data_IF_141661602115
#
_entry.id   IF_141661602115
#
_cell.length_a   1.000
_cell.length_b   1.000
_cell.length_c   1.000
_cell.angle_alpha   90.00
_cell.angle_beta   90.00
_cell.angle_gamma   90.00
#
_symmetry.space_group_name_H-M   'P 1'
#
loop_
_entity.id
_entity.type
_entity.pdbx_description
1 polymer ?
#
# COMPACT_ATOMS: atom_id res chain seq x y z
N UNK A 1 25.24 -6.40 35.81
CA UNK A 1 25.59 -5.66 34.57
C UNK A 1 25.92 -6.74 33.69
N UNK A 2 25.56 -7.56 32.93
CA UNK A 2 25.76 -8.39 32.15
C UNK A 2 26.61 -7.69 30.54
N UNK A 3 27.82 -7.92 30.72
CA UNK A 3 28.40 -7.02 29.34
C UNK A 3 28.02 -7.68 27.76
N UNK A 4 27.54 -7.29 27.38
CA UNK A 4 26.61 -8.28 26.47
C UNK A 4 27.79 -7.98 25.23
N UNK A 5 27.89 -9.25 24.79
CA UNK A 5 28.77 -9.71 23.59
C UNK A 5 28.69 -8.76 22.25
N UNK A 6 30.07 -8.31 21.91
CA UNK A 6 29.39 -7.31 20.78
C UNK A 6 29.41 -8.15 19.40
N UNK A 7 29.97 -9.26 19.77
CA UNK A 7 30.05 -10.20 18.48
C UNK A 7 28.16 -10.49 18.54
N UNK A 8 27.38 -10.87 19.43
CA UNK A 8 26.09 -10.86 19.08
C UNK A 8 25.43 -9.89 18.96
N UNK A 9 25.69 -8.45 19.17
CA UNK A 9 24.87 -7.21 18.86
C UNK A 9 25.27 -7.05 17.24
N UNK A 10 26.79 -7.11 16.60
CA UNK A 10 26.99 -7.72 15.14
C UNK A 10 25.50 -8.58 14.92
N UNK A 11 25.45 -9.58 14.95
CA UNK A 11 25.14 -10.61 14.65
C UNK A 11 23.28 -10.33 14.36
N UNK A 12 22.78 -9.72 15.44
CA UNK A 12 21.35 -9.03 15.75
C UNK A 12 21.12 -8.05 14.71
N UNK A 13 22.02 -7.25 14.33
CA UNK A 13 21.89 -6.21 13.64
C UNK A 13 22.13 -6.96 12.04
N UNK A 14 22.91 -7.74 11.40
CA UNK A 14 22.45 -8.59 10.25
C UNK A 14 21.50 -8.68 10.37
N UNK A 15 21.23 -9.75 11.37
CA UNK A 15 20.02 -10.56 11.32
C UNK A 15 18.48 -9.59 11.29
N UNK A 16 18.56 -8.08 11.51
CA UNK A 16 17.57 -7.15 11.68
C UNK A 16 17.85 -6.68 9.94
N UNK A 17 18.79 -6.43 9.25
CA UNK A 17 18.71 -6.31 7.82
C UNK A 17 17.68 -6.39 7.24
N UNK A 18 17.03 -6.15 6.31
CA UNK A 18 16.27 -6.57 5.36
C UNK A 18 17.26 -7.16 3.87
N UNK A 19 17.95 -8.20 4.06
CA UNK A 19 18.97 -8.59 3.55
C UNK A 19 17.96 -9.42 1.78
N UNK A 20 17.15 -9.58 2.10
CA UNK A 20 16.02 -10.16 1.04
C UNK A 20 15.83 -8.94 0.06
N UNK A 21 15.48 -8.07 0.71
CA UNK A 21 14.84 -6.55 0.41
C UNK A 21 16.10 -6.33 -0.92
N UNK A 22 17.06 -6.26 -0.30
CA UNK A 22 18.21 -5.55 -1.16
C UNK A 22 19.23 -6.45 -1.83
N UNK A 23 18.92 -8.06 -1.55
CA UNK A 23 19.77 -8.87 -2.49
C UNK A 23 19.33 -9.18 -3.90
N UNK A 24 17.85 -9.38 -3.70
CA UNK A 24 16.98 -9.81 -4.53
C UNK A 24 15.80 -8.98 -4.86
N UNK A 25 14.68 -8.62 -4.17
CA UNK A 25 13.59 -8.29 -4.96
C UNK A 25 14.34 -6.28 -5.68
N UNK A 26 14.94 -5.60 -5.03
CA UNK A 26 15.54 -4.57 -5.14
C UNK A 26 16.39 -4.43 -6.32
N UNK A 27 17.39 -5.58 -6.60
CA UNK A 27 18.34 -6.03 -8.11
C UNK A 27 17.43 -5.87 -9.25
N UNK A 28 16.21 -7.04 -8.87
CA UNK A 28 15.11 -7.44 -9.55
C UNK A 28 14.49 -6.01 -10.45
N UNK A 29 14.06 -5.39 -9.61
CA UNK A 29 13.19 -4.44 -9.50
C UNK A 29 14.07 -3.40 -10.31
N UNK A 30 15.59 -2.68 -10.15
CA UNK A 30 16.04 -2.17 -11.05
C UNK A 30 16.14 -2.63 -12.55
N UNK A 31 16.45 -3.81 -12.69
CA UNK A 31 16.78 -4.66 -14.02
C UNK A 31 15.66 -4.25 -14.43
N UNK A 32 14.40 -4.61 -14.00
CA UNK A 32 12.80 -4.33 -14.80
C UNK A 32 13.00 -2.91 -15.21
N UNK A 33 13.18 -2.34 -14.39
CA UNK A 33 13.14 -0.55 -14.71
C UNK A 33 14.21 -0.23 -15.80
N UNK A 34 15.45 -0.69 -15.62
CA UNK A 34 16.52 -0.66 -17.30
C UNK A 34 16.01 -1.21 -18.45
N UNK A 35 15.22 -2.38 -18.12
CA UNK A 35 15.08 -3.08 -19.49
C UNK A 35 13.44 -2.55 -19.89
N UNK A 36 12.81 -2.38 -18.46
CA UNK A 36 11.15 -2.04 -19.13
C UNK A 36 11.05 -0.15 -19.46
N UNK A 37 11.36 0.57 -18.79
CA UNK A 37 10.81 2.20 -18.65
C UNK A 37 11.14 2.88 -19.85
N UNK A 38 11.49 2.50 -20.89
CA UNK A 38 11.91 2.88 -22.28
C UNK A 38 10.69 2.74 -22.55
N UNK A 39 9.58 1.94 -22.59
CA UNK A 39 8.42 1.70 -23.41
C UNK A 39 7.70 2.14 -22.64
N UNK A 40 6.69 3.16 -24.31
CA UNK A 40 5.34 3.61 -23.86
C UNK A 40 5.03 5.23 -22.38
N UNK A 41 3.90 5.21 -22.93
CA UNK A 41 3.26 6.09 -22.32
C UNK A 41 2.36 6.05 -21.98
N UNK A 42 1.62 5.95 -20.96
CA UNK A 42 -0.19 5.73 -20.64
C UNK A 42 -0.44 7.03 -20.18
N UNK A 43 -1.19 7.31 -21.36
CA UNK A 43 -1.89 9.16 -21.16
C UNK A 43 -2.79 9.14 -19.92
N UNK A 44 -3.83 7.92 -19.68
CA UNK A 44 -4.71 7.55 -18.40
C UNK A 44 -3.97 8.05 -17.11
N UNK A 45 -3.08 7.28 -16.17
CA UNK A 45 -3.31 7.48 -14.84
C UNK A 45 -1.48 8.45 -14.84
N UNK A 46 -0.68 8.09 -15.95
CA UNK A 46 0.71 8.86 -16.14
C UNK A 46 0.24 10.34 -16.35
N UNK A 47 -0.51 11.04 -17.15
CA UNK A 47 -0.90 11.92 -17.50
C UNK A 47 -2.00 12.95 -16.13
N UNK A 48 -2.52 12.03 -15.85
CA UNK A 48 -3.77 12.62 -14.63
C UNK A 48 -2.48 12.65 -13.39
N UNK A 49 -1.67 12.14 -13.11
CA UNK A 49 -1.06 12.12 -11.57
C UNK A 49 -0.09 13.22 -12.06
N UNK A 50 0.90 12.99 -13.00
CA UNK A 50 2.18 14.51 -13.23
C UNK A 50 1.33 15.91 -13.30
N UNK A 51 0.19 15.89 -14.42
CA UNK A 51 -0.51 17.02 -14.98
C UNK A 51 -0.97 17.28 -13.34
N UNK A 52 -1.97 16.49 -12.84
CA UNK A 52 -2.13 16.86 -11.28
C UNK A 52 -0.75 17.57 -10.38
N UNK A 53 -0.14 16.93 -10.38
CA UNK A 53 1.51 16.94 -9.78
C UNK A 53 1.55 18.53 -9.61
N UNK A 54 1.91 18.87 -11.36
CA UNK A 54 2.82 20.17 -11.55
C UNK A 54 1.32 21.41 -11.16
N UNK A 55 0.01 21.07 -11.60
CA UNK A 55 -1.05 21.89 -10.96
C UNK A 55 -1.13 22.63 -10.10
N UNK A 56 -0.64 21.60 -8.72
CA UNK A 56 -0.57 21.46 -7.07
C UNK A 56 0.73 22.43 -7.07
N UNK A 57 1.95 22.03 -7.98
CA UNK A 57 2.62 22.79 -8.15
C UNK A 57 2.91 24.01 -8.23
N UNK A 58 1.90 24.31 -9.11
CA UNK A 58 1.64 25.85 -9.62
C UNK A 58 0.65 26.94 -8.56
N UNK A 59 0.60 26.30 -7.39
CA UNK A 59 -0.56 26.70 -6.36
C UNK A 59 -2.33 26.62 -6.53
N UNK A 60 -2.22 25.63 -7.73
CA UNK A 60 -4.02 25.06 -8.23
C UNK A 60 -3.98 23.83 -7.15
N UNK A 61 -5.58 24.51 -6.46
CA UNK A 61 -6.24 23.27 -5.69
C UNK A 61 -7.19 22.10 -6.38
N UNK A 62 -6.74 20.91 -6.20
CA UNK A 62 -7.62 19.88 -6.38
C UNK A 62 -9.45 20.21 -6.28
N UNK A 63 -10.22 19.68 -6.85
CA UNK A 63 -11.65 19.67 -6.47
C UNK A 63 -11.71 21.47 -6.82
N UNK A 64 -10.98 22.23 -6.67
CA UNK A 64 -11.35 23.78 -7.12
C UNK A 64 -10.96 24.15 -7.91
N UNK A 65 -9.80 24.03 -8.43
CA UNK A 65 -9.33 24.77 -9.58
C UNK A 65 -9.43 23.82 -10.83
N UNK A 66 -9.44 22.52 -10.41
CA UNK A 66 -9.68 21.17 -11.67
C UNK A 66 -10.53 19.98 -10.91
N UNK A 67 -10.76 19.38 -11.42
CA UNK A 67 -11.68 17.88 -11.25
C UNK A 67 -10.48 16.87 -11.52
N UNK A 68 -10.82 16.20 -9.85
CA UNK A 68 -10.16 14.98 -9.92
C UNK A 68 -11.36 13.94 -8.97
N UNK A 69 -10.81 12.59 -9.57
CA UNK A 69 -11.44 11.63 -8.77
C UNK A 69 -10.38 10.83 -8.22
N UNK A 70 -9.31 11.73 -7.82
CA UNK A 70 -7.88 10.65 -7.24
C UNK A 70 -7.70 11.79 -5.60
N UNK A 71 -7.15 10.73 -4.67
CA UNK A 71 -7.09 11.38 -3.74
C UNK A 71 -5.91 12.82 -3.69
N UNK A 72 -5.68 13.66 -3.24
CA UNK A 72 -4.84 14.53 -3.08
C UNK A 72 -3.51 14.44 -3.41
N UNK A 73 -3.53 13.56 -1.87
CA UNK A 73 -1.79 13.24 -1.38
C UNK A 73 -0.85 12.65 -2.39
N UNK A 74 -1.50 12.36 -3.21
CA UNK A 74 -1.02 11.23 -4.65
C UNK A 74 -0.21 12.31 -5.38
N UNK A 75 -1.09 13.36 -5.68
CA UNK A 75 -0.20 15.07 -6.10
C UNK A 75 1.20 15.00 -5.70
N UNK A 76 1.27 15.74 -4.27
CA UNK A 76 1.86 15.92 -3.43
C UNK A 76 3.36 15.13 -3.51
N UNK A 77 2.82 13.91 -3.36
CA UNK A 77 4.23 13.03 -3.24
C UNK A 77 4.79 12.50 -4.61
N UNK A 78 4.33 13.07 -5.65
CA UNK A 78 5.16 13.46 -7.30
C UNK A 78 5.62 14.40 -7.37
N UNK A 79 5.54 15.18 -6.44
CA UNK A 79 5.87 16.76 -6.76
C UNK A 79 7.61 16.70 -7.09
N UNK A 80 7.95 15.83 -6.47
CA UNK A 80 9.76 16.11 -6.26
C UNK A 80 10.29 15.40 -7.49
N UNK A 81 9.26 14.38 -8.15
CA UNK A 81 9.43 13.78 -9.51
C UNK A 81 9.36 14.89 -10.84
N UNK A 82 9.15 16.13 -10.81
CA UNK A 82 8.79 16.83 -11.66
C UNK A 82 10.71 17.89 -11.74
N UNK A 83 11.16 17.74 -11.12
CA UNK A 83 12.67 18.56 -10.90
C UNK A 83 13.06 17.40 -11.76
N UNK A 84 13.22 16.69 -12.19
CA UNK A 84 14.12 16.17 -13.00
C UNK A 84 13.69 16.27 -14.41
N UNK A 85 15.07 16.57 -15.37
CA UNK A 85 14.76 16.46 -16.54
C UNK A 85 14.28 15.45 -17.83
N UNK A 86 14.52 14.26 -17.50
CA UNK A 86 13.54 12.86 -17.53
C UNK A 86 12.67 12.60 -16.65
N UNK A 87 11.31 13.30 -15.99
CA UNK A 87 10.13 13.17 -15.16
C UNK A 87 9.93 11.59 -15.50
N UNK A 88 9.52 11.36 -16.82
CA UNK A 88 8.83 9.77 -16.90
C UNK A 88 9.93 8.72 -16.81
N UNK A 89 11.02 8.42 -16.98
CA UNK A 89 12.16 7.48 -16.77
C UNK A 89 12.41 7.33 -15.03
N UNK A 90 11.96 8.58 -14.22
CA UNK A 90 12.78 8.87 -13.19
C UNK A 90 10.88 8.18 -12.43
N UNK A 91 9.88 8.38 -12.88
CA UNK A 91 8.10 8.72 -12.14
C UNK A 91 8.38 7.37 -12.28
N UNK A 92 8.56 6.12 -13.40
CA UNK A 92 8.91 4.83 -13.37
C UNK A 92 9.99 4.07 -12.68
N UNK A 93 10.95 4.87 -12.18
CA UNK A 93 11.93 4.31 -11.27
C UNK A 93 11.35 4.05 -9.64
N UNK A 94 10.66 5.25 -9.91
CA UNK A 94 9.77 5.29 -8.28
C UNK A 94 8.96 4.39 -7.95
N UNK A 95 7.94 3.99 -9.03
CA UNK A 95 7.12 3.23 -8.72
C UNK A 95 7.44 1.82 -8.87
N UNK A 96 8.23 1.86 -9.92
CA UNK A 96 9.37 -0.09 -9.63
C UNK A 96 9.74 -0.39 -8.02
N UNK A 97 10.46 1.07 -7.24
CA UNK A 97 10.61 0.63 -6.47
C UNK A 97 10.06 0.59 -5.47
N UNK A 98 8.75 1.72 -5.40
CA UNK A 98 7.63 1.30 -4.15
C UNK A 98 7.17 0.11 -4.69
N UNK A 99 6.49 -0.33 -5.99
CA UNK A 99 6.10 -1.45 -5.47
C UNK A 99 7.16 -2.80 -5.15
N UNK A 100 8.20 -2.91 -5.65
CA UNK A 100 8.80 -4.25 -5.01
C UNK A 100 9.27 -3.87 -3.51
N UNK A 101 9.52 -2.55 -2.80
CA UNK A 101 8.97 -2.34 -1.12
C UNK A 101 7.54 -3.09 -1.28
N UNK A 102 6.56 -2.67 -1.82
CA UNK A 102 5.19 -2.87 -1.51
C UNK A 102 4.98 -4.08 -0.59
N UNK A 103 5.00 -5.28 -2.19
CA UNK A 103 5.18 -6.78 -2.32
C UNK A 103 6.54 -7.41 -0.70
N UNK A 104 7.51 -6.67 -1.10
CA UNK A 104 8.06 -7.16 -0.11
C UNK A 104 7.99 -6.72 1.62
N UNK A 105 7.09 -5.65 2.05
CA UNK A 105 6.58 -5.75 3.22
C UNK A 105 5.06 -6.61 3.36
N UNK A 106 4.86 -7.00 1.97
CA UNK A 106 3.44 -7.84 2.55
C UNK A 106 3.77 -9.14 2.58
N UNK A 107 5.04 -9.55 1.77
CA UNK A 107 5.75 -10.97 2.19
C UNK A 107 6.19 -11.17 3.19
N UNK A 108 6.64 -10.25 4.00
CA UNK A 108 7.49 -10.05 5.56
C UNK A 108 6.49 -10.30 6.59
N UNK A 109 5.29 -9.16 6.03
CA UNK A 109 3.96 -9.51 7.26
C UNK A 109 3.54 -10.72 7.27
N UNK A 110 2.44 -11.32 6.02
CA UNK A 110 2.56 -12.70 5.59
C UNK A 110 3.48 -13.48 6.70
N UNK A 111 4.93 -13.90 5.98
CA UNK A 111 5.76 -14.45 6.89
C UNK A 111 5.49 -14.32 8.38
N UNK A 112 5.94 -13.21 9.02
CA UNK A 112 5.67 -12.78 10.39
C UNK A 112 4.05 -13.65 10.63
N UNK A 113 3.11 -12.96 10.08
CA UNK A 113 1.96 -13.78 10.98
C UNK A 113 1.73 -15.06 10.88
N UNK A 114 2.14 -15.86 10.26
CA UNK A 114 2.39 -17.35 9.96
C UNK A 114 3.12 -18.03 11.02
N UNK A 115 4.70 -17.04 11.45
CA UNK A 115 5.70 -18.09 11.51
C UNK A 115 5.75 -18.75 11.06
N UNK A 116 5.97 -18.20 9.59
CA UNK A 116 6.82 -18.99 8.15
C UNK A 116 8.66 -18.32 8.63
N UNK A 117 9.29 -19.38 9.13
CA UNK A 117 10.70 -19.14 8.81
C UNK A 117 11.03 -19.41 7.77
N UNK A 118 10.56 -19.17 6.69
CA UNK A 118 11.51 -18.86 5.00
C UNK A 118 12.91 -18.48 5.36
N UNK A 119 14.06 -19.43 5.31
CA UNK A 119 14.79 -19.04 4.73
C UNK A 119 14.94 -17.75 3.99
N UNK A 120 15.55 -16.85 4.41
CA UNK A 120 15.84 -15.36 4.02
C UNK A 120 15.59 -15.93 2.02
N UNK A 121 16.73 -16.44 1.49
CA UNK A 121 16.67 -16.51 0.52
C UNK A 121 14.98 -16.49 -0.72
N UNK A 122 14.87 -17.74 0.43
CA UNK A 122 13.19 -18.13 -0.13
C UNK A 122 11.90 -17.02 -0.06
N UNK A 123 11.99 -16.41 1.58
CA UNK A 123 11.46 -14.47 1.67
C UNK A 123 11.64 -14.37 0.03
N UNK A 124 12.98 -13.61 -0.39
CA UNK A 124 13.06 -13.41 -1.04
C UNK A 124 12.86 -13.38 -2.43
N UNK A 125 12.65 -14.83 -2.69
CA UNK A 125 11.92 -15.75 -4.13
C UNK A 125 10.70 -15.43 -4.19
N UNK A 126 9.94 -15.57 -2.83
CA UNK A 126 8.33 -15.06 -2.73
C UNK A 126 8.35 -13.80 -3.70
N UNK A 127 8.47 -12.99 -2.63
CA UNK A 127 8.87 -11.14 -3.01
C UNK A 127 9.05 -11.08 -4.69
N UNK A 128 10.17 -11.48 -5.01
CA UNK A 128 10.42 -11.10 -6.54
C UNK A 128 9.49 -11.96 -7.29
N UNK A 129 8.76 -13.26 -6.89
CA UNK A 129 7.69 -13.93 -7.52
C UNK A 129 6.56 -12.94 -7.63
N UNK A 130 6.00 -12.44 -6.61
CA UNK A 130 4.76 -11.59 -6.23
C UNK A 130 4.86 -10.64 -7.31
N UNK A 131 5.97 -9.62 -6.88
CA UNK A 131 6.79 -8.10 -7.88
C UNK A 131 6.41 -8.58 -9.02
N UNK A 132 7.16 -9.91 -9.87
CA UNK A 132 7.25 -10.48 -11.43
C UNK A 132 4.97 -10.65 -11.73
N UNK A 133 4.32 -11.22 -10.69
CA UNK A 133 3.40 -11.35 -10.97
C UNK A 133 2.37 -9.75 -10.85
N UNK A 134 2.85 -9.10 -10.40
CA UNK A 134 2.39 -7.68 -10.18
C UNK A 134 2.52 -6.80 -11.38
N UNK A 135 3.83 -6.70 -11.40
CA UNK A 135 4.30 -5.91 -12.74
C UNK A 135 3.40 -6.54 -13.99
N UNK A 136 3.03 -7.65 -14.19
CA UNK A 136 2.39 -8.61 -15.20
C UNK A 136 0.52 -7.83 -15.41
N UNK A 137 0.04 -7.44 -14.04
CA UNK A 137 -1.25 -7.03 -13.96
C UNK A 137 -1.42 -5.92 -13.29
N UNK A 138 -0.51 -4.80 -13.30
CA UNK A 138 -0.48 -3.48 -12.73
C UNK A 138 0.27 -2.41 -14.01
N UNK A 139 0.01 -1.94 -14.81
CA UNK A 139 1.23 -0.84 -15.36
C UNK A 139 1.76 -0.28 -14.36
N UNK A 140 3.32 -0.34 -15.13
CA UNK A 140 4.13 0.26 -14.13
C UNK A 140 4.07 2.37 -14.42
N UNK A 141 3.49 2.61 -14.01
CA UNK A 141 3.09 3.84 -13.92
C UNK A 141 2.54 4.59 -12.73
N UNK A 142 2.77 6.04 -12.40
CA UNK A 142 2.24 6.94 -11.16
C UNK A 142 0.68 6.71 -11.46
N UNK A 143 0.43 5.68 -9.30
CA UNK A 143 -0.84 5.30 -9.22
C UNK A 143 -0.84 5.84 -7.55
N UNK A 144 -2.20 6.18 -7.41
CA UNK A 144 -2.80 6.53 -6.70
C UNK A 144 -3.00 5.44 -5.43
N UNK A 145 -3.53 4.59 -6.44
CA UNK A 145 -3.63 3.24 -5.31
C UNK A 145 -2.57 2.62 -4.91
N UNK A 146 -1.24 2.33 -5.87
CA UNK A 146 -0.02 2.11 -5.67
C UNK A 146 0.60 2.87 -4.31
N UNK A 147 0.66 4.21 -4.68
CA UNK A 147 0.94 5.10 -3.42
C UNK A 147 0.36 4.75 -2.28
N UNK A 148 -1.93 4.15 -2.04
CA UNK A 148 -1.94 4.18 -0.77
C UNK A 148 -1.67 2.54 -0.40
N UNK A 149 -1.21 1.69 -1.57
CA UNK A 149 -0.94 0.01 -1.10
C UNK A 149 0.88 0.26 -0.02
N UNK A 150 1.44 1.28 -0.63
CA UNK A 150 3.04 1.11 0.06
C UNK A 150 2.57 1.92 1.60
N UNK A 151 1.92 2.74 1.24
CA UNK A 151 1.77 3.64 2.48
C UNK A 151 1.13 2.52 3.54
N UNK A 152 0.18 1.93 2.82
CA UNK A 152 -0.63 1.37 3.80
C UNK A 152 0.48 -0.68 4.38
N UNK A 153 1.29 -0.64 3.37
CA UNK A 153 1.85 -1.60 3.55
C UNK A 153 2.73 -1.36 5.19
N UNK A 154 3.85 -0.31 4.68
CA UNK A 154 4.82 0.44 5.63
C UNK A 154 3.56 0.67 6.77
N UNK A 155 2.52 1.09 7.00
CA UNK A 155 1.74 1.37 8.39
C UNK A 155 2.02 0.25 9.14
N UNK A 156 1.40 -0.85 7.96
CA UNK A 156 0.49 -2.27 9.11
C UNK A 156 2.53 -2.83 9.68
N UNK A 157 3.71 -2.89 8.44
CA UNK A 157 4.88 -3.44 9.51
C UNK A 157 4.88 -2.41 10.48
N UNK A 158 5.00 -1.28 10.68
CA UNK A 158 5.32 -0.57 11.55
C UNK A 158 4.47 -0.84 12.87
N UNK A 159 2.87 -0.72 12.47
CA UNK A 159 2.15 -0.93 13.65
C UNK A 159 2.42 -2.41 14.46
N UNK A 160 2.72 -3.39 13.52
CA UNK A 160 3.29 -4.50 13.75
C UNK A 160 4.32 -4.83 15.26
N UNK A 161 5.04 -3.55 14.87
CA UNK A 161 6.56 -3.40 16.05
C UNK A 161 5.83 -3.15 17.85
N UNK A 162 6.89 -3.32 18.23
CA UNK A 162 7.22 -2.71 20.14
C UNK A 162 7.04 -1.38 20.08
N UNK A 163 7.31 -0.39 19.59
CA UNK A 163 7.90 1.05 19.75
C UNK A 163 6.01 1.80 19.69
N UNK A 164 5.88 2.58 20.84
CA UNK A 164 4.79 2.90 21.02
C UNK A 164 4.94 4.49 19.79
N UNK A 165 6.06 4.89 19.51
CA UNK A 165 6.16 5.95 18.41
C UNK A 165 6.34 5.25 16.95
N UNK A 166 6.73 4.15 16.65
CA UNK A 166 6.45 3.55 15.52
C UNK A 166 5.03 3.47 15.34
N UNK A 167 4.43 2.46 15.88
CA UNK A 167 3.04 2.16 15.65
C UNK A 167 2.25 3.48 15.91
N UNK A 168 2.11 4.73 16.24
CA UNK A 168 1.46 5.70 16.07
C UNK A 168 2.12 6.32 14.48
N UNK A 169 2.90 6.52 14.35
CA UNK A 169 3.67 6.47 12.92
C UNK A 169 3.03 5.60 11.71
N UNK A 170 3.39 4.45 12.16
CA UNK A 170 2.25 3.36 11.27
C UNK A 170 0.97 3.25 11.18
N UNK A 171 -0.05 3.79 11.83
CA UNK A 171 -1.43 4.38 12.22
C UNK A 171 -1.98 5.68 11.30
N UNK A 172 -0.76 6.57 11.38
CA UNK A 172 -1.06 8.07 10.56
C UNK A 172 -0.64 7.53 8.99
N UNK A 173 0.69 6.99 8.91
CA UNK A 173 0.53 6.21 7.71
C UNK A 173 -0.85 5.43 6.93
N UNK A 174 -1.36 4.57 7.17
CA UNK A 174 -2.48 4.17 7.53
C UNK A 174 -3.67 4.90 7.14
N UNK A 175 -3.75 5.68 8.15
CA UNK A 175 -4.83 6.86 7.86
C UNK A 175 -4.31 7.12 6.55
N UNK A 176 -3.08 8.33 6.24
CA UNK A 176 -2.50 8.88 5.04
C UNK A 176 -2.83 7.91 3.67
N UNK A 177 -2.77 6.86 4.09
CA UNK A 177 -3.28 6.04 2.05
C UNK A 177 -4.36 6.49 2.21
N UNK A 178 -5.68 6.77 2.74
CA UNK A 178 -6.98 7.00 2.58
C UNK A 178 -7.21 8.17 1.51
N UNK A 179 -5.83 9.35 1.82
CA UNK A 179 -5.76 10.37 1.50
C UNK A 179 -5.35 10.19 -0.21
N UNK A 180 -4.39 9.17 -0.42
CA UNK A 180 -4.42 8.99 -1.35
C UNK A 180 -5.84 7.84 -2.60
N UNK A 181 -6.47 7.17 -1.96
CA UNK A 181 -7.50 6.38 -2.74
C UNK A 181 -8.42 6.41 -0.75
N UNK A 182 -9.60 6.78 -1.34
CA UNK A 182 -10.61 6.90 -0.36
C UNK A 182 -11.23 5.18 0.24
N UNK A 183 -11.08 4.67 -0.89
CA UNK A 183 -11.58 3.45 -0.42
C UNK A 183 -10.42 2.48 0.53
N UNK A 184 -9.10 2.94 0.54
CA UNK A 184 -8.44 2.17 1.67
C UNK A 184 -8.50 2.79 3.50
N UNK A 185 -9.63 3.64 3.01
CA UNK A 185 -10.41 4.06 4.75
C UNK A 185 -10.63 2.98 5.30
N UNK A 186 -11.24 1.34 4.38
CA UNK A 186 -11.42 0.18 5.04
C UNK A 186 -10.14 -0.69 6.09
N UNK A 187 -8.80 -0.05 5.53
CA UNK A 187 -7.61 -0.48 6.05
C UNK A 187 -7.57 -0.07 6.88
N UNK A 188 -8.37 0.73 8.13
CA UNK A 188 -7.65 1.68 9.19
C UNK A 188 -8.13 0.48 10.13
N UNK A 189 -10.03 0.73 10.07
CA UNK A 189 -10.10 -0.23 11.32
C UNK A 189 -10.19 -1.72 11.42
N UNK A 190 -9.41 -2.43 10.07
CA UNK A 190 -9.07 -3.81 10.41
C UNK A 190 -7.32 -3.82 11.09
N UNK A 191 -6.90 -2.60 10.54
CA UNK A 191 -5.70 -2.74 11.05
C UNK A 191 -5.70 -2.36 12.60
N UNK A 192 -6.27 -1.52 12.91
CA UNK A 192 -6.76 -1.28 14.43
C UNK A 192 -7.45 -2.56 15.41
N UNK A 193 -8.33 -3.68 14.75
CA UNK A 193 -8.48 -4.56 14.86
C UNK A 193 -7.59 -5.50 15.41
N UNK A 194 -6.69 -5.44 14.29
CA UNK A 194 -5.59 -6.41 13.87
C UNK A 194 -4.36 -6.80 14.39
N UNK A 195 -3.53 -4.84 14.66
CA UNK A 195 -3.15 -4.67 14.98
C UNK A 195 -2.15 -3.88 16.36
N UNK A 196 -3.82 -2.96 16.51
CA UNK A 196 -3.53 -2.15 17.84
C UNK A 196 -4.27 -2.69 18.85
N UNK A 197 -4.86 -1.56 19.66
CA UNK A 197 -5.60 -1.94 20.64
C UNK A 197 -6.95 -1.11 19.92
N UNK A 198 -7.78 -1.39 19.52
CA UNK A 198 -9.38 -0.87 18.66
C UNK A 198 -9.74 0.13 19.86
N UNK A 199 -9.81 -0.27 21.10
CA UNK A 199 -10.65 0.22 22.54
C UNK A 199 -9.23 1.39 22.77
N UNK A 200 -8.28 1.79 22.51
CA UNK A 200 -7.33 2.59 22.63
C UNK A 200 -8.08 4.31 21.95
N UNK A 201 -8.69 4.95 22.43
CA UNK A 201 -8.81 6.34 21.23
C UNK A 201 -7.90 6.80 20.80
N UNK A 202 -6.92 6.77 21.28
CA UNK A 202 -5.20 7.67 20.66
C UNK A 202 -4.96 6.67 19.59
N UNK A 203 -5.18 5.36 19.34
CA UNK A 203 -5.20 4.52 18.15
C UNK A 203 -5.89 5.69 16.94
N UNK A 204 -7.36 5.33 17.27
CA UNK A 204 -8.25 6.17 16.57
C UNK A 204 -8.00 7.25 16.24
N UNK A 205 -7.44 8.05 16.80
CA UNK A 205 -6.92 9.42 16.92
C UNK A 205 -5.57 9.81 16.05
N UNK A 206 -4.74 8.80 15.87
CA UNK A 206 -3.75 8.65 15.18
C UNK A 206 -3.97 8.26 13.92
N UNK A 207 -5.06 7.50 13.52
CA UNK A 207 -5.43 6.69 12.37
C UNK A 207 -6.20 7.74 11.55
N UNK A 208 -6.87 9.20 11.97
CA UNK A 208 -8.09 9.96 11.71
C UNK A 208 -7.22 11.07 11.21
N UNK A 209 -6.33 11.24 12.23
CA UNK A 209 -5.86 12.62 11.77
C UNK A 209 -5.32 13.38 10.31
N UNK A 210 -4.48 12.35 9.92
CA UNK A 210 -4.60 13.02 8.47
C UNK A 210 -6.18 13.07 7.41
N UNK A 211 -6.56 12.04 7.68
CA UNK A 211 -7.85 13.04 7.31
C UNK A 211 -8.88 13.74 7.76
N UNK A 212 -8.46 13.86 9.23
CA UNK A 212 -9.34 15.44 9.76
C UNK A 212 -8.18 16.74 8.91
N UNK A 213 -7.35 16.40 8.82
CA UNK A 213 -6.31 17.74 8.14
C UNK A 213 -6.80 17.79 7.16
N UNK A 214 -6.91 16.78 6.57
CA UNK A 214 -7.13 16.99 4.36
C UNK A 214 -8.83 17.29 4.92
N UNK A 215 -9.48 17.38 5.66
CA UNK A 215 -11.14 17.41 5.65
C UNK A 215 -10.75 19.42 6.08
N UNK A 216 -10.02 19.53 7.32
CA UNK A 216 -10.13 20.57 7.72
C UNK A 216 -9.42 21.19 6.67
N UNK A 217 -8.46 21.07 5.76
CA UNK A 217 -7.56 22.02 4.63
C UNK A 217 -8.97 22.32 3.47
N UNK A 218 -10.09 21.59 3.19
CA UNK A 218 -10.74 21.53 2.29
C UNK A 218 -11.96 22.59 2.71
N UNK A 219 -12.22 22.34 4.01
CA UNK A 219 -13.10 23.14 4.42
C UNK A 219 -12.49 24.98 4.75
N UNK A 220 -11.48 24.99 4.80
CA UNK A 220 -10.91 26.12 5.05
C UNK A 220 -10.61 26.91 3.48
N UNK A 221 -10.65 26.22 2.44
CA UNK A 221 -10.74 26.75 1.19
C UNK A 221 -11.76 26.60 0.53
N UNK A 222 -13.11 26.44 1.15
CA UNK A 222 -14.54 26.93 0.65
C UNK A 222 -14.91 25.28 -0.17
N UNK A 223 -13.87 24.33 -0.68
CA UNK A 223 -13.91 23.13 -1.34
C UNK A 223 -14.46 22.14 -0.97
N UNK A 224 -14.90 21.89 0.12
CA UNK A 224 -15.32 20.23 0.88
C UNK A 224 -16.90 20.18 0.47
N UNK A 225 -17.87 21.16 0.00
CA UNK A 225 -18.98 20.63 -0.58
C UNK A 225 -19.15 20.19 -1.81
N UNK A 226 -18.24 20.55 -2.53
CA UNK A 226 -17.82 20.63 -4.04
C UNK A 226 -17.10 18.98 -3.97
N UNK A 227 -16.15 18.73 -3.14
CA UNK A 227 -15.42 17.69 -2.90
C UNK A 227 -16.32 16.74 -2.77
N UNK A 228 -17.33 16.13 -1.47
CA UNK A 228 -18.44 15.28 -1.25
C UNK A 228 -18.86 15.14 -2.35
N UNK A 229 -19.61 16.13 -3.43
CA UNK A 229 -20.50 15.90 -4.07
C UNK A 229 -19.86 15.07 -5.14
N UNK A 230 -18.40 15.25 -5.47
CA UNK A 230 -17.34 14.15 -6.16
C UNK A 230 -17.19 12.95 -6.07
N UNK A 231 -17.21 12.86 -4.74
CA UNK A 231 -16.91 11.73 -3.47
C UNK A 231 -18.07 10.80 -4.20
N UNK A 232 -19.27 11.58 -3.74
CA UNK A 232 -21.20 11.12 -3.55
C UNK A 232 -21.51 10.35 -4.56
N UNK A 233 -20.71 10.62 -5.71
CA UNK A 233 -21.26 10.52 -7.65
C UNK A 233 -21.00 9.06 -7.58
N UNK A 234 -20.02 8.48 -6.82
CA UNK A 234 -19.52 6.99 -7.33
C UNK A 234 -19.96 5.88 -5.75
N UNK A 235 -21.41 5.82 -6.72
CA UNK A 235 -22.20 4.82 -5.26
C UNK A 235 -20.99 3.79 -4.61
N UNK A 236 -19.72 4.18 -3.82
CA UNK A 236 -18.52 3.86 -3.65
C UNK A 236 -18.59 2.71 -2.50
N UNK A 237 -18.99 2.31 -1.60
CA UNK A 237 -19.73 1.19 -0.96
C UNK A 237 -19.99 0.08 -1.43
N UNK A 238 -21.29 0.39 -2.32
CA UNK A 238 -22.17 -0.73 -2.76
C UNK A 238 -21.77 -1.44 -3.66
N UNK A 239 -20.97 -0.83 -4.86
CA UNK A 239 -20.38 -1.12 -5.85
C UNK A 239 -18.77 -1.77 -5.05
N UNK A 240 -17.98 -1.07 -4.63
CA UNK A 240 -16.67 -1.72 -4.21
C UNK A 240 -17.24 -3.24 -3.16
N UNK A 241 -17.89 -3.15 -2.16
CA UNK A 241 -18.22 -4.50 -1.71
C UNK A 241 -18.90 -5.26 -2.63
N UNK A 242 -20.28 -5.19 -3.67
CA UNK A 242 -20.16 -6.21 -4.66
C UNK A 242 -19.22 -7.03 -5.25
N UNK A 243 -18.75 -5.99 -6.10
CA UNK A 243 -17.19 -6.73 -6.70
C UNK A 243 -16.26 -6.73 -5.78
N UNK A 244 -15.81 -6.48 -4.57
CA UNK A 244 -14.95 -7.27 -3.53
C UNK A 244 -15.41 -8.93 -3.24
N UNK A 245 -16.74 -8.91 -3.14
CA UNK A 245 -17.49 -10.11 -3.26
C UNK A 245 -17.64 -11.48 -4.06
N UNK A 246 -17.77 -10.71 -5.28
CA UNK A 246 -17.85 -11.49 -6.32
C UNK A 246 -16.89 -12.31 -7.16
N UNK A 247 -15.67 -11.18 -7.35
CA UNK A 247 -14.53 -11.64 -7.46
C UNK A 247 -13.23 -11.93 -7.02
N UNK A 248 -13.44 -11.57 -5.59
CA UNK A 248 -12.69 -11.98 -4.29
C UNK A 248 -12.54 -13.26 -3.91
N UNK A 249 -13.85 -13.96 -3.90
CA UNK A 249 -14.58 -15.77 -3.52
C UNK A 249 -13.08 -16.57 -3.64
N UNK A 250 -12.80 -16.68 -5.06
CA UNK A 250 -11.44 -17.38 -5.69
C UNK A 250 -10.22 -17.47 -5.25
N UNK A 251 -9.82 -16.16 -4.75
CA UNK A 251 -8.36 -15.90 -4.06
C UNK A 251 -8.12 -16.11 -2.78
N UNK A 252 -10.23 -15.34 -2.00
CA UNK A 252 -9.86 -15.73 -1.06
C UNK A 252 -9.93 -17.16 -0.24
N UNK A 253 -10.32 -18.18 -1.16
CA UNK A 253 -10.36 -19.66 -1.14
C UNK A 253 -9.20 -20.44 -1.65
N UNK A 254 -8.53 -19.78 -2.47
CA UNK A 254 -7.02 -20.07 -2.69
C UNK A 254 -6.03 -20.09 -1.53
N UNK A 255 -6.19 -18.65 -0.99
CA UNK A 255 -5.65 -18.14 0.41
C UNK A 255 -5.86 -19.14 1.54
N UNK A 256 -6.91 -19.20 1.67
CA UNK A 256 -7.55 -20.16 2.36
C UNK A 256 -7.51 -21.47 2.42
N UNK A 257 -7.35 -22.42 1.29
CA UNK A 257 -6.57 -23.58 0.99
C UNK A 257 -5.26 -23.89 1.04
N UNK A 258 -4.28 -22.80 0.44
CA UNK A 258 -3.20 -22.94 0.59
C UNK A 258 -2.51 -22.97 2.26
N UNK A 259 -3.48 -22.16 2.93
CA UNK A 259 -3.36 -21.83 4.56
C UNK A 259 -3.40 -23.67 4.98
N UNK A 260 -4.64 -24.19 4.87
CA UNK A 260 -5.28 -25.01 4.86
C UNK A 260 -4.00 -26.59 4.91
N UNK A 261 -3.41 -26.37 3.71
CA UNK A 261 -2.23 -27.40 2.91
C UNK A 261 -1.11 -27.30 4.15
N UNK A 262 -0.54 -26.02 4.34
CA UNK A 262 0.42 -25.37 4.97
C UNK A 262 0.03 -26.33 6.28
N UNK A 263 -0.72 -25.99 6.83
CA UNK A 263 -1.05 -26.92 8.24
C UNK A 263 -1.23 -28.13 8.29
N UNK A 264 -1.25 -28.71 7.07
CA UNK A 264 -1.73 -29.80 7.44
C UNK A 264 -0.32 -31.02 8.05
N UNK A 265 0.84 -30.45 8.40
CA UNK A 265 2.23 -30.31 8.88
C UNK A 265 2.19 -30.02 10.01
N UNK A 266 2.03 -28.99 11.25
CA UNK A 266 2.24 -28.64 12.47
C UNK A 266 1.03 -28.54 13.11
N UNK A 267 1.06 -28.99 14.19
CA UNK A 267 0.23 -28.91 15.51
C UNK A 267 0.28 -27.15 16.50
N UNK A 268 0.57 -26.43 15.38
CA UNK A 268 0.27 -24.80 16.33
C UNK A 268 -0.87 -24.24 16.28
N UNK A 269 -0.77 -23.89 17.41
CA UNK A 269 -2.41 -23.31 17.95
C UNK A 269 -2.39 -21.66 16.96
N UNK A 270 -2.93 -22.00 16.08
CA UNK A 270 -3.70 -20.89 15.45
C UNK A 270 -4.09 -19.93 15.94
N UNK A 271 -3.44 -19.06 16.62
CA UNK A 271 -4.89 -17.59 17.61
C UNK A 271 -5.25 -17.26 15.85
N UNK A 272 -7.12 -16.61 16.83
CA UNK A 272 -7.72 -15.85 16.26
C UNK A 272 -7.46 -14.48 14.98
N UNK A 273 -6.46 -14.10 15.89
CA UNK A 273 -5.26 -13.03 15.44
C UNK A 273 -4.95 -13.47 13.67
N UNK A 274 -4.47 -14.27 13.86
CA UNK A 274 -4.06 -14.98 12.25
C UNK A 274 -4.92 -15.22 11.08
N UNK A 275 -5.99 -15.41 11.61
CA UNK A 275 -7.07 -15.89 10.30
C UNK A 275 -7.25 -14.52 10.07
N UNK A 276 -7.61 -13.38 11.09
CA UNK A 276 -7.85 -12.09 10.87
C UNK A 276 -7.15 -11.06 10.14
N UNK A 277 -5.48 -11.53 10.15
CA UNK A 277 -4.44 -10.97 9.19
C UNK A 277 -4.18 -11.39 7.90
N UNK A 278 -4.63 -13.10 8.00
CA UNK A 278 -5.07 -13.44 6.46
C UNK A 278 -6.26 -12.85 6.05
N UNK A 279 -7.38 -12.75 6.52
CA UNK A 279 -8.34 -12.33 5.92
C UNK A 279 -7.85 -10.76 5.19
N UNK A 280 -7.62 -10.08 6.27
CA UNK A 280 -7.21 -8.91 6.21
C UNK A 280 -5.94 -8.66 4.94
N UNK A 281 -5.24 -9.34 4.45
CA UNK A 281 -4.39 -9.19 3.78
C UNK A 281 -4.54 -9.79 2.40
N UNK A 282 -5.76 -10.70 2.28
CA UNK A 282 -6.29 -11.39 1.38
C UNK A 282 -7.45 -10.28 0.96
N UNK A 283 -8.06 -9.66 1.68
CA UNK A 283 -9.29 -8.40 1.53
C UNK A 283 -8.36 -7.55 1.42
N UNK A 284 -7.18 -7.08 1.54
CA UNK A 284 -7.06 -5.56 1.10
C UNK A 284 -5.98 -5.86 0.11
N UNK A 285 -5.14 -6.86 -0.40
CA UNK A 285 -4.21 -6.56 -1.59
C UNK A 285 -5.25 -7.08 -3.12
N UNK A 286 -5.95 -8.06 -3.04
CA UNK A 286 -6.97 -8.24 -3.76
C UNK A 286 -8.26 -7.10 -4.69
N UNK A 287 -8.55 -6.24 -3.48
CA UNK A 287 -9.43 -5.33 -4.11
C UNK A 287 -8.94 -3.95 -4.18
N UNK A 288 -7.65 -3.90 -3.84
CA UNK A 288 -6.40 -3.00 -4.64
C UNK A 288 -6.36 -3.39 -6.29
N UNK A 289 -5.94 -4.79 -6.23
CA UNK A 289 -5.61 -5.35 -7.51
C UNK A 289 -7.15 -5.34 -8.50
N UNK A 290 -8.43 -5.61 -8.04
CA UNK A 290 -9.72 -5.09 -8.76
C UNK A 290 -10.11 -4.06 -8.96
N UNK A 291 -9.56 -2.73 -8.03
CA UNK A 291 -10.13 -1.37 -8.31
C UNK A 291 -9.27 -0.88 -9.32
N UNK A 292 -8.23 -1.52 -9.84
CA UNK A 292 -7.44 -1.34 -10.93
C UNK A 292 -8.06 -1.35 -12.17
N UNK A 293 -8.66 -2.77 -12.58
CA UNK A 293 -9.54 -3.13 -13.67
C UNK A 293 -10.76 -2.59 -14.08
N UNK A 294 -11.54 -2.03 -13.19
CA UNK A 294 -12.56 -1.24 -13.58
C UNK A 294 -12.31 0.19 -13.84
N UNK A 295 -11.24 1.03 -13.52
CA UNK A 295 -11.17 2.45 -14.15
C UNK A 295 -10.16 2.11 -15.62
N UNK A 296 -9.87 0.95 -15.98
CA UNK A 296 -9.33 0.89 -17.37
C UNK A 296 -10.48 0.25 -18.74
N UNK A 297 -11.67 -0.11 -18.24
CA UNK A 297 -12.91 -0.57 -19.27
C UNK A 297 -13.57 0.43 -19.72
N UNK A 298 -12.97 1.32 -19.47
CA UNK A 298 -13.94 2.14 -20.43
C UNK A 298 -15.76 2.62 -20.56
N UNK A 299 -16.06 1.77 -19.69
CA UNK A 299 -17.35 1.30 -20.03
C UNK A 299 -18.34 2.06 -19.21
N UNK A 300 -17.69 3.47 -18.63
CA UNK A 300 -18.79 4.32 -18.68
C UNK A 300 -19.01 5.20 -20.23
N UNK A 301 -19.59 4.88 -20.83
CA UNK A 301 -20.40 5.84 -21.94
C UNK A 301 -21.62 5.84 -21.60
#
# INVERSE_FOLDING_TARGET
MNSENPQNAWARLVARFPFDLFLLVLPVALLLHFFFSGFGFEPGNTGQVLAGAKRVLAGQMPWSDFYTVIGPLTYYLHIPVLSFSNVFKVTRLIIWLELSLTVWLFTHLVCKSFSLVPFRVLRGLIATSALAVASNIMPMEPSHILDACCLSALGLVLVSGRSVVLKNLGLLLIGSATLCKPAFFVVSPVALCAFASWRNLLNWFSVLLPVLIGLLWLELSGVLPVAIKFMAVGDPLWIGVKWLWFRNLGSVFVGYLGIRILKKGKTSTFTERSALVTGFIVLTVIPVYLSWNSLTSGDIS
#
